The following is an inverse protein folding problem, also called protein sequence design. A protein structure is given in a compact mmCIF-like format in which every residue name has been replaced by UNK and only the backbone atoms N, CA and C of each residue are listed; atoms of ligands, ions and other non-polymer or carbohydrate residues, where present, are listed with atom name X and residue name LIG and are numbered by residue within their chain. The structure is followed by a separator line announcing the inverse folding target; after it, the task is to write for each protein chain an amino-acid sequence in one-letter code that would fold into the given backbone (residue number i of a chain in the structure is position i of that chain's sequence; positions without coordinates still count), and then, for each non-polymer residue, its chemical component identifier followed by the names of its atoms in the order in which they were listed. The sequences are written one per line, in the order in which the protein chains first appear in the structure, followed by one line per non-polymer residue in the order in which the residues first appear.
data_IF_591852266901
#
_entry.id   IF_591852266901
#
_cell.length_a   1.000
_cell.length_b   1.000
_cell.length_c   1.000
_cell.angle_alpha   90.00
_cell.angle_beta   90.00
_cell.angle_gamma   90.00
#
_symmetry.space_group_name_H-M   'P 1'
#
loop_
_entity.id
_entity.type
_entity.pdbx_description
1 polymer ?
#
# COMPACT_ATOMS: atom_id res chain seq x y z
N UNK A 1 24.10 -0.58 -10.81
CA UNK A 1 23.65 -1.95 -11.70
C UNK A 1 24.53 -2.09 -12.54
N UNK A 2 24.56 -0.62 -13.63
CA UNK A 2 24.85 -1.37 -14.98
C UNK A 2 26.61 -1.93 -15.14
N UNK A 3 27.29 -1.30 -14.49
CA UNK A 3 28.57 -1.83 -14.50
C UNK A 3 28.99 -3.07 -14.16
N UNK A 4 28.04 -3.57 -13.30
CA UNK A 4 28.16 -4.96 -12.69
C UNK A 4 27.71 -5.99 -13.06
N UNK A 5 26.42 -5.28 -14.00
CA UNK A 5 25.68 -6.61 -14.88
C UNK A 5 26.13 -6.57 -16.53
N UNK A 6 26.47 -5.51 -17.17
CA UNK A 6 26.92 -5.75 -18.36
C UNK A 6 28.24 -6.19 -18.69
N UNK A 7 29.46 -5.70 -18.49
CA UNK A 7 30.19 -6.44 -18.75
C UNK A 7 30.65 -7.94 -18.19
N UNK A 8 30.24 -8.84 -17.72
CA UNK A 8 30.33 -10.24 -17.23
C UNK A 8 29.36 -10.89 -17.98
N UNK A 9 28.28 -10.26 -18.72
CA UNK A 9 27.32 -10.35 -19.34
C UNK A 9 27.99 -10.49 -20.92
N UNK A 10 28.82 -9.64 -21.49
CA UNK A 10 30.09 -10.11 -22.52
C UNK A 10 30.87 -10.35 -22.51
N UNK A 11 31.31 -10.86 -21.76
CA UNK A 11 32.68 -11.68 -21.02
C UNK A 11 31.80 -13.74 -20.81
N UNK A 12 30.44 -13.70 -20.45
CA UNK A 12 29.96 -14.84 -20.70
C UNK A 12 29.78 -15.48 -22.28
N UNK A 13 29.31 -14.41 -23.08
CA UNK A 13 28.86 -14.55 -24.67
C UNK A 13 30.92 -15.18 -25.52
N UNK A 14 31.44 -14.17 -24.70
CA UNK A 14 33.54 -14.35 -25.04
C UNK A 14 33.89 -16.10 -24.80
N UNK A 15 33.55 -16.44 -23.61
CA UNK A 15 33.77 -17.20 -23.46
C UNK A 15 33.21 -18.99 -23.17
N UNK A 16 31.82 -18.98 -24.06
CA UNK A 16 31.66 -19.43 -24.04
C UNK A 16 30.51 -20.16 -22.82
N UNK A 17 30.70 -19.28 -21.70
CA UNK A 17 30.35 -20.12 -20.33
C UNK A 17 29.71 -19.18 -19.31
N UNK A 18 28.01 -19.61 -19.05
CA UNK A 18 27.43 -19.01 -18.40
C UNK A 18 27.46 -18.91 -16.73
N UNK A 19 27.72 -17.72 -16.57
CA UNK A 19 28.41 -17.08 -15.17
C UNK A 19 26.94 -16.89 -14.56
N UNK A 20 26.06 -16.77 -13.44
CA UNK A 20 25.26 -16.60 -12.72
C UNK A 20 25.83 -15.54 -11.71
N UNK A 21 26.49 -15.29 -11.69
CA UNK A 21 27.26 -14.23 -10.56
C UNK A 21 26.37 -12.71 -10.24
N UNK A 22 26.81 -12.11 -10.48
CA UNK A 22 25.64 -10.54 -9.68
C UNK A 22 24.83 -10.45 -10.67
N UNK A 23 23.84 -11.28 -11.43
CA UNK A 23 23.21 -10.85 -12.11
C UNK A 23 21.70 -10.36 -11.39
N UNK A 24 21.70 -10.80 -10.04
CA UNK A 24 20.65 -10.53 -9.44
C UNK A 24 20.84 -8.91 -8.80
N UNK A 25 21.74 -8.31 -9.12
CA UNK A 25 21.52 -6.78 -8.98
C UNK A 25 20.54 -6.20 -9.87
N UNK A 26 20.28 -6.57 -10.85
CA UNK A 26 19.58 -6.32 -11.72
C UNK A 26 17.94 -5.84 -11.16
N UNK A 27 17.84 -6.56 -9.99
CA UNK A 27 16.67 -6.56 -8.85
C UNK A 27 15.81 -4.96 -8.99
N UNK A 28 17.80 -3.90 -8.00
CA UNK A 28 17.80 -2.84 -8.05
C UNK A 28 17.09 -1.99 -9.10
N UNK A 29 17.22 -2.61 -10.21
CA UNK A 29 16.48 -1.45 -11.11
C UNK A 29 15.58 -1.27 -11.13
N UNK A 30 14.13 -1.71 -10.24
CA UNK A 30 12.99 -1.60 -9.63
C UNK A 30 13.04 -0.67 -8.88
N UNK A 31 13.84 0.14 -8.20
CA UNK A 31 14.02 1.13 -7.60
C UNK A 31 13.64 2.41 -8.59
N UNK A 32 13.78 2.35 -9.74
CA UNK A 32 13.30 3.39 -10.90
C UNK A 32 11.74 3.18 -11.68
N UNK A 33 11.04 2.29 -11.16
CA UNK A 33 10.02 2.09 -11.33
C UNK A 33 9.02 3.44 -10.96
N UNK A 34 9.07 3.69 -9.70
CA UNK A 34 8.15 4.80 -9.41
C UNK A 34 8.10 6.10 -10.30
N UNK A 35 9.78 6.35 -10.66
CA UNK A 35 9.94 7.69 -11.78
C UNK A 35 9.86 7.26 -12.94
N UNK A 36 9.28 5.92 -13.55
CA UNK A 36 8.87 5.96 -14.79
C UNK A 36 7.38 6.14 -14.87
N UNK A 37 6.62 5.28 -13.49
CA UNK A 37 5.05 5.34 -13.53
C UNK A 37 4.80 6.85 -13.67
N UNK A 38 6.18 7.92 -12.51
CA UNK A 38 5.20 9.78 -12.56
C UNK A 38 5.97 9.98 -14.18
N UNK A 39 6.82 9.61 -15.28
CA UNK A 39 6.64 10.09 -16.30
C UNK A 39 5.75 9.77 -17.27
N UNK A 40 5.24 8.45 -17.08
CA UNK A 40 3.64 7.85 -17.58
C UNK A 40 2.77 8.28 -17.40
N UNK A 41 2.38 9.55 -16.58
CA UNK A 41 1.31 10.19 -15.92
C UNK A 41 0.53 9.27 -14.87
N UNK A 42 0.75 8.20 -14.74
CA UNK A 42 -0.03 7.09 -13.72
C UNK A 42 0.27 7.66 -12.23
N UNK A 43 0.83 7.57 -11.91
CA UNK A 43 0.74 8.33 -10.72
C UNK A 43 1.06 9.71 -10.20
N UNK A 44 -0.82 10.42 -10.22
CA UNK A 44 -0.43 11.67 -9.64
C UNK A 44 -0.65 12.25 -8.87
N UNK A 45 -0.86 11.48 -7.61
CA UNK A 45 -0.81 12.08 -6.12
C UNK A 45 0.10 11.85 -5.58
N UNK A 46 0.71 12.26 -4.88
CA UNK A 46 2.36 12.95 -4.23
C UNK A 46 2.32 11.35 -2.79
N UNK A 47 1.20 11.06 -2.59
CA UNK A 47 1.27 10.07 -1.40
C UNK A 47 1.16 9.22 -2.57
N UNK A 48 0.70 8.30 -3.66
CA UNK A 48 0.68 7.77 -4.34
C UNK A 48 1.88 7.17 -5.05
N UNK A 49 2.80 8.44 -4.91
CA UNK A 49 4.34 8.42 -5.57
C UNK A 49 5.16 8.02 -4.47
N UNK A 50 4.94 8.26 -3.58
CA UNK A 50 5.62 7.94 -2.39
C UNK A 50 5.55 6.65 -1.66
N UNK A 51 3.98 6.07 -1.77
CA UNK A 51 4.06 4.39 -1.72
C UNK A 51 4.49 3.76 -2.21
N UNK A 52 4.85 4.17 -3.39
CA UNK A 52 5.00 3.50 -4.85
C UNK A 52 6.65 2.79 -4.72
N UNK A 53 6.95 4.16 -3.97
CA UNK A 53 8.91 4.70 -4.07
C UNK A 53 9.22 3.56 -2.83
N UNK A 54 8.01 3.11 -1.35
CA UNK A 54 8.67 2.82 -0.33
C UNK A 54 8.35 1.17 -1.12
N UNK A 55 7.24 0.68 -1.77
CA UNK A 55 6.95 -0.53 -1.94
C UNK A 55 8.02 -0.84 -2.92
N UNK A 56 8.93 -0.11 -3.99
CA UNK A 56 9.74 -0.52 -4.70
C UNK A 56 10.68 -0.92 -4.32
N UNK A 57 11.48 0.31 -3.58
CA UNK A 57 12.54 -0.31 -2.54
C UNK A 57 12.84 -0.98 -1.83
N UNK A 58 11.30 -1.38 -1.24
CA UNK A 58 11.12 -2.89 -0.54
C UNK A 58 11.52 -4.04 -1.46
N UNK A 59 10.62 -4.30 -2.14
CA UNK A 59 11.03 -5.44 -3.18
C UNK A 59 12.51 -5.76 -3.51
N UNK A 60 13.05 -4.33 -4.12
CA UNK A 60 14.37 -4.01 -4.92
C UNK A 60 14.90 -4.59 -3.52
N UNK A 61 15.00 -4.30 -2.59
CA UNK A 61 16.46 -4.78 -1.51
C UNK A 61 16.05 -5.80 -1.70
N UNK A 62 14.71 -6.84 -0.99
CA UNK A 62 14.48 -8.17 -0.97
C UNK A 62 14.80 -9.17 -1.59
N UNK A 63 14.71 -8.67 -2.96
CA UNK A 63 15.27 -9.75 -4.24
C UNK A 63 16.62 -9.17 -4.24
N UNK A 64 16.97 -8.35 -3.90
CA UNK A 64 19.10 -8.81 -4.17
C UNK A 64 19.10 -9.30 -2.83
N UNK A 65 18.62 -9.27 -1.81
CA UNK A 65 18.78 -9.96 -0.39
C UNK A 65 19.34 -11.36 -0.69
N UNK A 66 18.36 -12.12 -1.28
CA UNK A 66 17.83 -13.16 -1.82
C UNK A 66 18.59 -13.85 -2.97
N UNK A 67 19.41 -12.50 -3.73
CA UNK A 67 20.07 -13.23 -4.71
C UNK A 67 21.35 -13.21 -3.84
N UNK A 68 21.95 -12.34 -2.96
CA UNK A 68 23.13 -12.12 -2.34
C UNK A 68 23.09 -13.85 -1.63
N UNK A 69 22.34 -14.30 -0.71
CA UNK A 69 22.14 -15.38 0.11
C UNK A 69 22.50 -16.73 -0.59
N UNK A 70 21.84 -16.87 -2.13
CA UNK A 70 21.45 -17.64 -3.17
C UNK A 70 23.10 -17.65 -3.70
N UNK A 71 23.70 -16.16 -3.96
CA UNK A 71 25.11 -16.43 -4.20
C UNK A 71 26.02 -17.17 -3.33
N UNK A 72 26.12 -16.79 -2.01
CA UNK A 72 26.82 -17.19 -1.00
C UNK A 72 26.66 -18.72 -0.88
N UNK A 73 25.90 -18.94 -0.81
CA UNK A 73 25.21 -20.21 -0.30
C UNK A 73 25.50 -21.65 -1.47
N UNK A 74 25.64 -20.84 -2.81
CA UNK A 74 25.96 -22.10 -3.88
C UNK A 74 27.56 -21.75 -4.44
N UNK A 75 27.94 -21.08 -3.74
CA UNK A 75 29.46 -20.92 -3.68
C UNK A 75 29.93 -21.22 -2.95
N UNK A 76 29.66 -21.72 -1.75
CA UNK A 76 30.09 -22.04 -0.33
C UNK A 76 31.31 -20.73 0.01
N UNK A 77 32.10 -21.30 1.47
CA UNK A 77 32.85 -20.14 1.84
C UNK A 77 34.07 -20.34 1.00
N UNK A 78 34.68 -19.13 1.37
CA UNK A 78 36.12 -19.15 0.01
C UNK A 78 37.26 -19.54 0.67
N UNK A 79 37.33 -20.37 2.11
CA UNK A 79 38.36 -20.68 2.71
C UNK A 79 38.59 -22.33 2.28
N UNK A 80 37.45 -23.13 2.74
CA UNK A 80 37.22 -24.40 2.17
C UNK A 80 36.14 -24.98 1.45
N UNK A 81 35.50 -24.10 0.42
CA UNK A 81 34.16 -24.23 -0.54
C UNK A 81 33.68 -25.64 -0.41
N UNK A 82 33.59 -26.25 1.09
CA UNK A 82 33.19 -27.44 1.08
C UNK A 82 31.32 -27.52 2.09
N UNK A 83 31.19 -26.17 2.93
CA UNK A 83 29.98 -26.09 2.99
C UNK A 83 29.32 -25.44 1.75
N UNK A 84 29.07 -25.95 0.70
CA UNK A 84 28.32 -25.74 -0.03
C UNK A 84 26.46 -26.31 0.21
N UNK A 85 25.70 -25.32 -0.11
CA UNK A 85 24.45 -25.89 -0.26
C UNK A 85 23.74 -25.05 -1.37
N UNK A 86 23.16 -26.39 -2.10
CA UNK A 86 22.18 -26.14 -3.54
C UNK A 86 20.89 -25.40 -2.90
N UNK A 87 20.85 -24.21 -3.01
CA UNK A 87 19.48 -23.48 -2.92
C UNK A 87 19.22 -23.09 -3.87
N UNK A 88 17.90 -23.27 -4.15
CA UNK A 88 17.26 -22.49 -5.69
C UNK A 88 16.77 -20.82 -4.90
N UNK A 89 17.00 -20.22 -5.93
CA UNK A 89 16.67 -18.67 -5.67
C UNK A 89 15.11 -18.95 -4.94
N UNK A 90 14.53 -18.92 -5.25
CA UNK A 90 13.21 -19.02 -4.57
C UNK A 90 12.85 -19.38 -3.46
N UNK A 91 13.95 -20.45 -3.14
CA UNK A 91 14.21 -21.17 -1.83
C UNK A 91 14.77 -19.77 -0.48
N UNK A 92 15.63 -19.20 -1.30
CA UNK A 92 16.11 -17.86 -0.84
C UNK A 92 15.22 -16.89 -0.48
N UNK A 93 14.36 -16.67 -1.27
CA UNK A 93 13.17 -15.52 -1.23
C UNK A 93 12.24 -16.05 0.08
N UNK A 94 11.97 -17.23 -0.09
CA UNK A 94 11.17 -17.98 0.82
C UNK A 94 11.31 -17.76 2.38
N UNK A 95 13.22 -18.50 2.17
CA UNK A 95 13.81 -18.14 3.26
C UNK A 95 13.77 -16.90 4.15
N UNK A 96 13.89 -15.70 3.00
CA UNK A 96 13.84 -14.17 3.67
C UNK A 96 12.34 -13.62 3.87
N UNK A 97 11.60 -14.59 3.46
CA UNK A 97 10.42 -14.06 3.74
C UNK A 97 9.59 -14.30 5.25
N UNK A 98 10.13 -15.56 5.40
CA UNK A 98 10.15 -16.34 6.75
C UNK A 98 10.87 -15.68 8.22
N UNK A 99 11.82 -15.35 7.58
CA UNK A 99 12.62 -14.28 8.78
C UNK A 99 12.76 -13.02 9.00
N UNK A 100 12.19 -12.25 7.84
CA UNK A 100 12.09 -10.82 8.14
C UNK A 100 10.38 -11.01 8.62
N UNK A 101 9.89 -12.10 8.54
CA UNK A 101 8.51 -11.73 9.21
C UNK A 101 8.35 -12.28 10.79
N UNK A 102 9.96 -12.58 11.27
CA UNK A 102 9.87 -13.07 13.12
C UNK A 102 9.39 -14.29 12.71
N UNK A 103 9.39 -14.88 12.23
CA UNK A 103 8.38 -16.77 11.71
C UNK A 103 9.11 -17.54 12.48
N UNK A 104 10.71 -17.73 11.25
CA UNK A 104 12.08 -18.75 11.46
C UNK A 104 11.37 -19.85 11.72
N UNK A 105 10.93 -20.80 10.98
CA UNK A 105 10.70 -22.31 10.96
C UNK A 105 11.67 -23.07 11.13
N UNK A 106 12.96 -22.59 10.08
CA UNK A 106 14.00 -23.44 10.70
C UNK A 106 14.33 -24.55 10.26
N UNK A 107 13.33 -24.88 8.88
CA UNK A 107 12.98 -25.61 7.73
C UNK A 107 14.79 -25.42 6.65
N UNK A 108 14.80 -24.11 6.25
CA UNK A 108 15.79 -23.70 5.35
C UNK A 108 16.66 -22.46 6.63
N UNK A 109 17.97 -23.03 6.19
CA UNK A 109 19.18 -22.39 6.89
C UNK A 109 20.54 -21.57 6.10
N UNK A 110 20.91 -20.61 6.26
CA UNK A 110 22.27 -20.58 6.28
C UNK A 110 23.51 -21.30 7.02
N UNK A 111 24.61 -22.08 5.87
CA UNK A 111 25.76 -22.78 6.62
C UNK A 111 26.50 -22.36 6.56
N UNK A 112 26.90 -21.58 5.28
CA UNK A 112 28.37 -20.41 5.04
C UNK A 112 28.02 -19.45 5.82
N UNK A 113 29.64 -19.56 6.65
CA UNK A 113 29.78 -18.39 7.86
C UNK A 113 29.60 -16.70 6.95
N UNK A 114 29.86 -16.66 5.71
CA UNK A 114 29.42 -15.28 4.96
C UNK A 114 27.77 -14.89 4.89
N UNK A 115 27.11 -16.38 4.64
CA UNK A 115 25.82 -16.34 4.62
C UNK A 115 25.35 -16.10 5.68
N UNK A 116 25.51 -16.35 6.92
CA UNK A 116 25.05 -16.51 8.22
C UNK A 116 25.83 -14.73 9.09
N UNK A 117 26.98 -13.86 8.30
CA UNK A 117 27.45 -12.77 8.90
C UNK A 117 26.11 -11.88 8.15
N UNK A 118 25.99 -11.95 6.64
CA UNK A 118 25.04 -11.22 6.14
C UNK A 118 24.08 -11.06 6.64
N UNK A 119 23.44 -12.53 6.61
CA UNK A 119 22.08 -12.31 7.48
C UNK A 119 21.55 -11.40 8.71
N UNK A 120 22.76 -11.66 9.50
CA UNK A 120 22.59 -10.84 10.84
C UNK A 120 22.73 -9.41 10.57
N UNK A 121 23.56 -8.87 10.17
CA UNK A 121 23.56 -7.39 9.39
C UNK A 121 22.37 -7.35 8.44
N UNK A 122 21.92 -7.73 7.75
CA UNK A 122 20.70 -7.64 6.83
C UNK A 122 19.50 -7.93 7.82
N UNK A 123 19.04 -8.42 9.16
CA UNK A 123 17.83 -8.56 9.89
C UNK A 123 18.19 -7.06 10.65
N UNK A 124 19.52 -6.67 11.51
CA UNK A 124 19.67 -5.64 12.32
C UNK A 124 18.95 -4.06 11.60
N UNK A 125 19.65 -3.90 10.07
CA UNK A 125 19.12 -2.77 9.44
C UNK A 125 17.93 -2.76 8.95
N UNK A 126 17.60 -4.44 8.82
CA UNK A 126 16.29 -4.56 7.94
C UNK A 126 15.29 -4.47 8.85
N UNK A 127 15.02 -4.63 9.76
CA UNK A 127 14.22 -4.41 11.16
C UNK A 127 14.24 -2.61 11.43
N UNK A 128 14.79 -2.32 11.58
CA UNK A 128 14.92 -0.65 12.03
C UNK A 128 14.41 0.24 10.79
N UNK A 129 14.77 -0.17 9.50
CA UNK A 129 13.86 0.43 7.98
C UNK A 129 12.50 0.19 8.29
N UNK A 130 12.25 -1.35 8.50
CA UNK A 130 11.27 -1.97 8.63
C UNK A 130 9.91 -1.02 9.90
N UNK A 131 10.57 -0.94 10.78
CA UNK A 131 9.68 0.14 12.03
C UNK A 131 9.30 1.20 11.42
N UNK A 132 10.04 2.52 10.83
CA UNK A 132 10.02 3.22 10.22
C UNK A 132 9.04 3.36 8.67
N UNK A 133 8.91 2.59 8.00
CA UNK A 133 7.92 2.31 6.63
C UNK A 133 6.56 2.17 6.95
N UNK A 134 6.14 1.15 8.00
CA UNK A 134 5.02 0.27 8.59
C UNK A 134 4.35 1.83 8.73
N UNK A 135 4.43 2.75 9.45
CA UNK A 135 3.39 4.06 9.91
C UNK A 135 3.27 4.50 8.83
N UNK A 136 4.51 5.54 8.13
CA UNK A 136 3.90 5.75 6.57
C UNK A 136 3.53 5.21 5.90
N UNK A 137 3.52 3.44 5.76
CA UNK A 137 2.54 3.01 4.67
C UNK A 137 0.78 3.25 5.47
N UNK A 138 1.14 2.81 6.32
CA UNK A 138 -0.30 2.75 6.77
C UNK A 138 -0.83 4.33 6.58
N UNK A 139 -0.26 4.85 7.03
CA UNK A 139 -1.11 6.32 6.99
C UNK A 139 -1.20 6.85 5.43
N UNK A 140 -0.48 6.35 4.38
CA UNK A 140 -0.37 6.49 3.02
C UNK A 140 -1.84 5.69 2.33
N UNK A 141 -1.82 4.24 2.93
CA UNK A 141 -2.58 4.00 2.70
C UNK A 141 -4.26 4.01 3.38
N UNK A 142 -3.92 4.67 4.41
CA UNK A 142 -5.42 5.10 5.32
C UNK A 142 -6.10 6.13 5.14
N UNK A 143 -5.16 7.21 4.42
CA UNK A 143 -6.03 8.18 3.93
C UNK A 143 -6.92 8.22 2.88
N UNK A 144 -7.50 6.85 2.77
CA UNK A 144 -8.99 7.45 2.41
C UNK A 144 -10.43 7.77 2.49
N UNK A 145 -10.70 8.73 1.90
CA UNK A 145 -11.78 9.23 2.94
C UNK A 145 -13.05 7.91 3.22
N UNK A 146 -13.32 7.61 4.03
CA UNK A 146 -13.87 6.57 4.99
C UNK A 146 -15.75 6.86 4.57
N UNK A 147 -15.69 8.45 4.35
CA UNK A 147 -17.07 8.59 4.20
C UNK A 147 -17.19 9.74 3.26
N UNK A 148 -16.26 9.15 1.98
CA UNK A 148 -16.40 9.64 0.90
C UNK A 148 -17.12 8.69 -0.25
N UNK A 149 -17.84 9.17 -1.55
CA UNK A 149 -18.35 8.63 -2.04
C UNK A 149 -19.58 9.72 -2.95
N UNK A 150 -20.37 8.99 -4.05
CA UNK A 150 -21.56 10.00 -4.45
C UNK A 150 -23.11 8.55 -3.74
N UNK A 151 -24.16 9.77 -3.14
CA UNK A 151 -25.27 9.06 -3.17
C UNK A 151 -26.27 8.70 -4.36
N UNK A 152 -25.87 6.87 -4.62
CA UNK A 152 -26.63 6.40 -5.62
C UNK A 152 -27.90 6.38 -5.61
N UNK A 153 -28.56 7.60 -6.00
CA UNK A 153 -30.47 7.94 -6.25
C UNK A 153 -31.10 6.17 -6.59
N UNK A 154 -31.29 6.01 -5.31
CA UNK A 154 -32.55 4.91 -5.52
C UNK A 154 -34.09 5.23 -5.59
N UNK A 155 -34.71 4.08 -5.51
CA UNK A 155 -36.53 4.55 -5.86
C UNK A 155 -37.20 5.33 -4.99
N UNK A 156 -36.47 5.66 -4.06
CA UNK A 156 -36.62 6.03 -2.88
C UNK A 156 -36.46 7.72 -2.37
N UNK A 157 -37.36 8.39 -2.12
CA UNK A 157 -37.13 9.90 -1.38
C UNK A 157 -35.94 10.15 -0.33
N UNK A 158 -34.97 10.93 -0.49
CA UNK A 158 -33.90 11.16 0.02
C UNK A 158 -34.00 12.64 0.51
N UNK A 159 -33.72 13.19 1.41
CA UNK A 159 -33.56 14.34 2.30
C UNK A 159 -32.16 14.60 2.40
N UNK A 160 -31.21 16.01 1.81
CA UNK A 160 -30.17 16.20 2.36
C UNK A 160 -30.15 17.36 3.64
N UNK A 161 -29.64 16.67 4.82
CA UNK A 161 -29.12 17.62 5.67
C UNK A 161 -27.95 18.52 5.62
N UNK A 162 -28.01 19.73 5.91
CA UNK A 162 -26.21 20.15 5.52
C UNK A 162 -26.34 21.32 6.64
N UNK A 163 -25.24 21.72 7.08
CA UNK A 163 -25.25 22.64 8.29
C UNK A 163 -24.48 22.47 9.74
N UNK A 164 -25.09 22.56 10.58
CA UNK A 164 -24.05 22.29 11.85
C UNK A 164 -25.10 20.76 12.23
N UNK A 165 -23.73 19.99 12.38
CA UNK A 165 -24.54 18.72 12.16
C UNK A 165 -23.28 18.56 13.14
N UNK A 166 -23.95 18.09 14.60
CA UNK A 166 -23.64 17.50 15.93
C UNK A 166 -24.29 16.32 16.31
N UNK A 167 -23.70 15.72 17.29
CA UNK A 167 -24.41 14.43 17.55
C UNK A 167 -25.57 14.95 18.42
N UNK A 168 -25.56 16.16 19.34
CA UNK A 168 -27.08 16.53 20.06
C UNK A 168 -28.13 17.13 18.57
N UNK A 169 -27.83 17.93 17.52
CA UNK A 169 -28.74 18.20 16.32
C UNK A 169 -29.04 17.23 15.97
N UNK A 170 -28.59 15.98 15.37
CA UNK A 170 -28.58 15.08 14.61
C UNK A 170 -29.67 14.16 15.62
N UNK A 171 -29.37 14.08 16.57
CA UNK A 171 -30.22 12.98 17.70
C UNK A 171 -31.34 13.67 17.77
N UNK A 172 -31.44 14.86 18.07
CA UNK A 172 -33.04 15.36 18.48
C UNK A 172 -33.64 15.49 16.78
N UNK A 173 -32.96 15.81 15.62
CA UNK A 173 -33.65 15.23 14.07
C UNK A 173 -33.99 14.47 14.01
N UNK A 174 -33.37 13.27 14.61
CA UNK A 174 -33.66 11.31 14.43
C UNK A 174 -34.96 11.36 14.59
N UNK A 175 -34.64 11.82 15.75
CA UNK A 175 -35.75 11.44 17.04
C UNK A 175 -37.68 11.80 16.21
N UNK A 176 -37.30 13.55 15.96
CA UNK A 176 -38.52 13.93 16.06
C UNK A 176 -38.49 13.20 14.49
N UNK A 177 -38.15 13.13 13.31
CA UNK A 177 -37.99 12.87 11.85
C UNK A 177 -38.96 11.49 11.97
N UNK A 178 -38.01 10.83 12.76
CA UNK A 178 -38.40 8.89 12.59
C UNK A 178 -39.59 8.92 13.69
N UNK A 179 -39.51 9.34 13.90
CA UNK A 179 -40.76 8.80 15.10
C UNK A 179 -41.56 8.02 14.71
N UNK A 180 -42.14 6.95 15.60
CA UNK A 180 -42.65 5.55 15.34
C UNK A 180 -44.74 6.15 15.12
N UNK A 181 -45.01 7.37 15.41
CA UNK A 181 -46.34 8.12 15.36
C UNK A 181 -46.12 8.79 13.66
N UNK A 182 -45.37 8.71 13.03
CA UNK A 182 -45.25 9.46 12.02
C UNK A 182 -45.97 8.00 11.23
N UNK A 183 -46.46 8.35 9.80
CA UNK A 183 -46.79 7.52 8.74
C UNK A 183 -45.69 6.98 8.05
N UNK A 184 -45.40 5.76 7.43
CA UNK A 184 -44.76 5.41 7.28
C UNK A 184 -43.79 6.28 6.02
N UNK A 185 -42.67 7.53 6.63
CA UNK A 185 -41.77 7.59 6.24
C UNK A 185 -40.57 6.83 4.97
N UNK A 186 -40.49 6.48 3.71
CA UNK A 186 -40.04 5.86 3.26
C UNK A 186 -39.03 6.91 2.45
N UNK A 187 -38.33 7.66 3.29
CA UNK A 187 -37.21 8.85 3.15
C UNK A 187 -36.08 8.59 3.99
N UNK A 188 -34.75 8.56 3.23
CA UNK A 188 -33.77 8.37 3.03
C UNK A 188 -33.24 9.73 3.36
N UNK A 189 -32.40 10.08 4.48
CA UNK A 189 -31.60 11.32 5.48
C UNK A 189 -30.15 11.00 5.02
N UNK A 190 -29.49 12.02 4.02
CA UNK A 190 -28.30 11.90 3.91
C UNK A 190 -27.84 13.31 4.16
N UNK A 191 -26.61 13.00 5.57
CA UNK A 191 -25.95 14.10 5.73
C UNK A 191 -24.64 14.52 5.36
N UNK A 192 -24.80 15.52 4.79
CA UNK A 192 -23.53 16.34 4.17
C UNK A 192 -22.54 17.65 5.31
N UNK A 193 -21.54 16.82 5.58
CA UNK A 193 -20.87 17.64 6.35
C UNK A 193 -19.46 17.91 5.78
N UNK A 194 -18.67 18.95 6.21
CA UNK A 194 -17.27 18.89 5.80
C UNK A 194 -16.48 18.07 6.88
N UNK A 195 -16.29 17.90 8.10
CA UNK A 195 -15.68 17.16 8.90
C UNK A 195 -16.39 15.83 8.86
N UNK A 196 -15.39 14.66 9.27
CA UNK A 196 -15.68 13.25 9.61
C UNK A 196 -16.62 13.64 10.91
N UNK A 197 -17.26 12.72 10.82
CA UNK A 197 -18.17 12.36 12.22
C UNK A 197 -17.48 12.22 13.74
N UNK A 198 -17.26 12.69 14.71
CA UNK A 198 -16.74 11.79 15.81
C UNK A 198 -17.52 10.66 16.23
N UNK A 199 -16.45 9.47 17.00
CA UNK A 199 -17.06 8.52 17.26
C UNK A 199 -18.64 8.58 17.85
N UNK A 200 -19.12 9.19 18.49
CA UNK A 200 -20.50 8.88 19.34
C UNK A 200 -21.72 9.53 18.18
N UNK A 201 -20.96 10.21 17.18
CA UNK A 201 -22.20 10.76 15.71
C UNK A 201 -22.08 9.21 14.90
N UNK A 202 -21.01 8.90 14.83
CA UNK A 202 -20.75 7.17 13.95
C UNK A 202 -21.41 6.44 14.87
N UNK A 203 -21.89 6.50 16.03
CA UNK A 203 -22.18 5.62 16.58
C UNK A 203 -24.11 5.59 16.05
N UNK A 204 -24.33 6.65 16.50
CA UNK A 204 -25.98 7.16 16.04
C UNK A 204 -25.92 6.85 14.56
N UNK A 205 -24.90 7.20 13.77
CA UNK A 205 -25.33 6.83 12.09
C UNK A 205 -25.26 5.45 11.78
N UNK A 206 -24.40 4.56 12.36
CA UNK A 206 -24.54 3.40 12.18
C UNK A 206 -25.58 2.36 12.90
N UNK A 207 -25.97 2.78 14.18
CA UNK A 207 -28.10 2.75 14.52
C UNK A 207 -28.90 2.74 13.60
N UNK A 208 -28.77 3.36 13.13
CA UNK A 208 -29.90 4.11 11.50
C UNK A 208 -29.16 3.76 10.05
N UNK A 209 -28.62 2.77 10.02
CA UNK A 209 -27.94 2.97 8.45
C UNK A 209 -28.67 1.91 7.82
N UNK A 210 -29.83 2.09 7.58
CA UNK A 210 -30.98 1.44 6.97
C UNK A 210 -31.24 2.87 6.27
N UNK A 211 -31.42 4.08 6.84
CA UNK A 211 -32.14 5.34 6.58
C UNK A 211 -31.61 6.39 6.28
N UNK A 212 -30.41 6.47 7.14
CA UNK A 212 -29.06 7.64 7.19
C UNK A 212 -28.04 7.45 6.62
N UNK A 213 -27.56 7.92 5.64
CA UNK A 213 -25.99 8.05 5.30
C UNK A 213 -25.36 9.22 5.39
N UNK A 214 -24.36 9.26 5.23
CA UNK A 214 -22.92 10.45 5.46
C UNK A 214 -22.15 10.14 4.90
N UNK A 215 -22.10 11.80 4.11
CA UNK A 215 -21.08 11.97 3.10
C UNK A 215 -20.55 12.97 3.53
N UNK A 216 -19.00 13.06 3.46
CA UNK A 216 -18.26 14.17 3.55
C UNK A 216 -17.96 14.85 1.86
N UNK A 217 -17.95 16.05 2.11
CA UNK A 217 -17.89 16.79 1.36
C UNK A 217 -18.28 18.27 1.33
N UNK A 218 -17.73 19.29 -0.20
CA UNK A 218 -18.47 20.80 -0.34
C UNK A 218 -19.53 20.91 -1.17
N UNK A 219 -20.82 21.61 -0.46
CA UNK A 219 -21.84 21.67 -1.52
C UNK A 219 -21.71 22.53 -3.13
N UNK A 220 -20.53 22.77 -2.66
CA UNK A 220 -20.11 23.83 -4.43
C UNK A 220 -19.76 23.56 -5.43
N UNK A 221 -19.21 21.88 -5.79
CA UNK A 221 -18.79 21.36 -7.13
C UNK A 221 -19.59 21.34 -7.81
N UNK A 222 -20.94 21.38 -7.71
CA UNK A 222 -21.92 20.85 -8.86
C UNK A 222 -22.26 22.35 -9.50
N UNK A 223 -22.29 23.25 -8.75
CA UNK A 223 -23.00 24.44 -8.41
C UNK A 223 -22.23 25.47 -10.04
N UNK A 224 -20.84 25.12 -10.21
CA UNK A 224 -19.78 25.40 -11.30
C UNK A 224 -19.97 24.36 -12.46
N UNK A 225 -19.84 23.34 -12.33
CA UNK A 225 -20.32 22.60 -13.25
C UNK A 225 -21.64 22.84 -14.33
N UNK A 226 -22.42 23.35 -13.74
CA UNK A 226 -23.84 23.96 -14.41
C UNK A 226 -23.82 25.45 -15.09
N UNK A 227 -22.88 26.45 -14.80
CA UNK A 227 -22.73 28.09 -14.94
C UNK A 227 -22.22 27.58 -16.60
N UNK A 228 -21.19 26.53 -17.01
CA UNK A 228 -20.66 26.20 -18.37
C UNK A 228 -21.70 26.30 -19.13
N UNK A 229 -22.69 25.36 -19.48
CA UNK A 229 -23.25 25.32 -20.46
C UNK A 229 -24.64 26.66 -20.55
N UNK A 230 -24.03 27.48 -20.92
CA UNK A 230 -24.56 28.72 -21.47
C UNK A 230 -25.07 28.20 -22.73
N UNK A 231 -26.11 28.84 -23.15
CA UNK A 231 -26.49 28.22 -24.58
C UNK A 231 -25.60 28.91 -25.75
N UNK A 232 -24.99 27.80 -26.64
CA UNK A 232 -24.44 28.92 -27.81
C UNK A 232 -25.87 28.79 -28.67
N UNK A 233 -25.76 30.03 -29.23
CA UNK A 233 -26.79 30.77 -29.77
C UNK A 233 -26.58 29.77 -32.12
#
# INVERSE_FOLDING_TARGET
VDYFTIPPSFLSIYLGRTWIGLRFLRALRLMTVPDILQYLNILKTSSSIRLAQLVSIFISVWLTAAGIIHLLENSGDPFEFQNQQRLSYWTCVYFLIVTMSTVGYGDVFCQTILGRTFLVFFLLVGLAVMASWIPEITELAGNRKRYGGEYKRERRRHIVVCGHITYESVSHFLKDFLHEDREDVDVEVVFLHRKEPDLELEGLLKRHYTTVEFFSGYNDERSRSREGEGPRG
#
